data_IF_669439682758
#
_entry.id   IF_669439682758
#
_cell.length_a   1.000
_cell.length_b   1.000
_cell.length_c   1.000
_cell.angle_alpha   90.00
_cell.angle_beta   90.00
_cell.angle_gamma   90.00
#
_symmetry.space_group_name_H-M   'P 1'
#
loop_
_entity.id
_entity.type
_entity.pdbx_description
1 polymer ?
#
# COMPACT_ATOMS: atom_id res chain seq x y z
N UNK A 1 -1.62 -7.01 -30.56
CA UNK A 1 -2.83 -5.96 -30.38
C UNK A 1 -1.74 -5.24 -29.43
N UNK A 2 -1.41 -3.71 -29.51
CA UNK A 2 -0.88 -2.77 -28.64
C UNK A 2 -1.67 -1.65 -27.87
N UNK A 3 -1.21 -1.62 -26.75
CA UNK A 3 -1.91 -0.44 -26.14
C UNK A 3 -3.23 -0.01 -25.49
N UNK A 4 -2.80 -0.77 -24.32
CA UNK A 4 -2.99 -0.13 -23.23
C UNK A 4 -2.34 0.10 -22.29
N UNK A 5 -2.64 1.86 -22.42
CA UNK A 5 -2.03 2.65 -21.39
C UNK A 5 -2.28 2.38 -20.66
N UNK A 6 -1.65 1.50 -19.28
CA UNK A 6 -1.65 1.77 -18.17
C UNK A 6 -1.07 2.97 -17.30
N UNK A 7 -1.99 4.10 -17.33
CA UNK A 7 -1.18 5.18 -16.82
C UNK A 7 -0.38 4.84 -15.74
N UNK A 8 1.05 4.91 -15.79
CA UNK A 8 2.03 4.46 -14.71
C UNK A 8 2.19 5.42 -13.71
N UNK A 9 1.21 6.47 -13.46
CA UNK A 9 0.67 7.41 -12.40
C UNK A 9 -0.39 6.99 -11.38
N UNK A 10 -1.48 6.41 -12.13
CA UNK A 10 -2.18 5.60 -11.48
C UNK A 10 -2.10 4.58 -10.50
N UNK A 11 -0.70 3.82 -10.95
CA UNK A 11 -0.61 2.68 -9.55
C UNK A 11 0.72 3.22 -8.51
N UNK A 12 0.98 4.44 -8.83
CA UNK A 12 1.48 5.34 -7.63
C UNK A 12 0.63 5.33 -6.60
N UNK A 13 -0.69 6.39 -6.72
CA UNK A 13 -1.64 6.64 -5.82
C UNK A 13 -2.57 5.66 -4.89
N UNK A 14 -3.03 4.52 -5.98
CA UNK A 14 -3.26 3.91 -5.19
C UNK A 14 -2.46 2.87 -4.00
N UNK A 15 -1.46 2.69 -4.08
CA UNK A 15 -0.90 2.10 -2.71
C UNK A 15 -0.37 2.82 -1.63
N UNK A 16 -0.48 4.56 -1.88
CA UNK A 16 -1.00 5.04 -0.89
C UNK A 16 -1.88 5.12 0.20
N UNK A 17 -3.10 4.75 -0.29
CA UNK A 17 -4.49 5.18 -0.45
C UNK A 17 -5.00 3.83 1.32
N UNK A 18 -4.10 2.84 1.25
CA UNK A 18 -4.57 1.82 1.77
C UNK A 18 -4.35 1.83 3.69
N UNK A 19 -3.71 2.70 3.67
CA UNK A 19 -3.65 3.64 5.26
C UNK A 19 -3.62 4.67 5.51
N UNK A 20 -4.18 5.36 4.54
CA UNK A 20 -5.17 6.87 5.11
C UNK A 20 -6.71 6.24 5.20
N UNK A 21 -7.03 6.87 6.28
CA UNK A 21 -8.57 7.02 6.30
C UNK A 21 -8.94 8.30 6.62
N UNK A 22 -10.51 8.70 6.91
CA UNK A 22 -11.14 9.59 6.83
C UNK A 22 -11.39 9.37 8.44
N UNK A 23 -10.98 10.89 9.30
CA UNK A 23 -11.24 11.26 11.06
C UNK A 23 -12.02 12.18 10.80
N UNK A 24 -12.66 12.22 12.41
CA UNK A 24 -13.23 13.66 12.89
C UNK A 24 -12.54 14.47 14.29
N UNK A 25 -12.00 15.05 14.65
CA UNK A 25 -11.31 15.44 15.80
C UNK A 25 -11.63 14.51 17.07
N UNK A 26 -11.07 13.94 17.54
CA UNK A 26 -11.24 13.35 18.84
C UNK A 26 -11.83 12.15 18.80
N UNK A 27 -11.73 11.41 16.97
CA UNK A 27 -12.55 10.25 16.97
C UNK A 27 -11.42 9.53 16.28
N UNK A 28 -10.88 8.22 16.89
CA UNK A 28 -10.12 6.96 16.64
C UNK A 28 -10.24 6.40 15.53
N UNK A 29 -11.78 6.27 15.03
CA UNK A 29 -11.94 5.25 14.20
C UNK A 29 -12.25 5.49 12.73
N UNK A 30 -12.08 4.98 11.59
CA UNK A 30 -12.36 5.04 10.25
C UNK A 30 -13.61 5.60 10.21
N UNK A 31 -14.01 7.06 9.59
CA UNK A 31 -15.84 7.21 9.45
C UNK A 31 -16.28 6.32 7.98
N UNK A 32 -16.60 5.54 8.36
CA UNK A 32 -17.80 5.68 7.29
C UNK A 32 -18.00 6.12 5.91
N UNK A 33 -17.71 6.51 4.68
CA UNK A 33 -18.20 7.12 3.46
C UNK A 33 -19.01 6.85 2.83
N UNK A 34 -20.43 7.21 2.52
CA UNK A 34 -21.35 6.61 1.53
C UNK A 34 -20.66 7.05 0.00
N UNK A 35 -20.38 6.29 -0.92
CA UNK A 35 -20.28 6.46 -2.46
C UNK A 35 -21.64 6.14 -3.41
N UNK A 36 -21.70 7.11 -4.80
CA UNK A 36 -22.67 7.05 -5.45
C UNK A 36 -22.16 7.51 -6.95
N UNK A 37 -22.24 6.98 -7.44
CA UNK A 37 -22.17 7.23 -8.96
C UNK A 37 -22.75 8.66 -9.24
N UNK A 38 -23.51 9.30 -8.37
CA UNK A 38 -24.64 10.68 -8.67
C UNK A 38 -25.21 11.45 -9.93
N UNK A 39 -25.50 10.03 -10.71
CA UNK A 39 -26.18 9.93 -12.12
C UNK A 39 -27.28 9.29 -12.01
N UNK A 40 -27.11 7.77 -11.63
CA UNK A 40 -28.32 6.89 -12.07
C UNK A 40 -28.91 6.38 -10.15
N UNK A 41 -27.91 6.77 -9.38
CA UNK A 41 -28.16 6.77 -7.76
C UNK A 41 -27.97 8.03 -7.19
N UNK A 42 -28.67 8.71 -6.36
CA UNK A 42 -27.98 9.81 -5.86
C UNK A 42 -27.71 9.37 -4.24
N UNK A 43 -26.86 9.85 -3.49
CA UNK A 43 -26.75 9.90 -1.95
C UNK A 43 -26.31 11.07 -1.17
N UNK A 44 -26.54 11.21 -0.08
CA UNK A 44 -26.00 12.13 0.40
C UNK A 44 -24.10 12.71 0.90
N UNK A 45 -23.50 10.84 0.04
CA UNK A 45 -21.81 11.43 0.65
C UNK A 45 -21.31 11.21 -1.03
N UNK A 46 -20.45 11.06 -1.56
CA UNK A 46 -18.92 11.61 -2.35
C UNK A 46 -20.03 10.24 -3.74
N UNK A 47 -20.47 11.61 -4.67
CA UNK A 47 -20.75 11.28 -5.74
C UNK A 47 -19.64 11.42 -7.16
N UNK A 48 -19.30 10.26 -8.01
CA UNK A 48 -18.43 10.07 -8.70
C UNK A 48 -18.13 11.34 -9.58
N UNK A 49 -19.68 11.77 -9.99
CA UNK A 49 -19.90 12.72 -11.04
C UNK A 49 -19.32 14.32 -10.22
N UNK A 50 -20.13 14.56 -8.87
CA UNK A 50 -19.79 15.93 -8.57
C UNK A 50 -18.21 15.77 -7.61
N UNK A 51 -17.90 14.61 -7.41
CA UNK A 51 -15.99 14.65 -6.90
C UNK A 51 -15.03 15.06 -7.78
N UNK A 52 -15.66 14.24 -9.68
CA UNK A 52 -14.71 15.04 -10.62
C UNK A 52 -15.38 16.37 -10.85
N UNK A 53 -16.24 16.95 -10.78
CA UNK A 53 -16.33 18.66 -11.31
C UNK A 53 -15.58 19.11 -10.28
N UNK A 54 -15.71 18.88 -9.13
CA UNK A 54 -14.99 19.62 -8.05
C UNK A 54 -13.88 19.88 -8.41
N UNK A 55 -12.99 18.08 -8.94
CA UNK A 55 -11.29 18.19 -8.86
C UNK A 55 -10.94 18.98 -10.32
N UNK A 56 -12.16 19.38 -11.48
CA UNK A 56 -11.93 19.83 -12.56
C UNK A 56 -12.06 21.55 -12.54
N UNK A 57 -12.39 21.77 -11.06
CA UNK A 57 -12.33 23.02 -10.46
C UNK A 57 -10.72 23.50 -9.84
N UNK A 58 -10.29 22.45 -9.49
CA UNK A 58 -8.81 22.57 -9.20
C UNK A 58 -8.88 22.10 -7.20
N UNK A 59 -10.03 21.40 -7.62
CA UNK A 59 -10.46 21.11 -5.59
C UNK A 59 -9.62 19.92 -5.49
N UNK A 60 -8.38 19.97 -4.32
CA UNK A 60 -7.60 18.73 -3.68
C UNK A 60 -8.71 17.61 -3.05
N UNK A 61 -8.25 16.89 -3.16
CA UNK A 61 -8.80 15.71 -2.37
C UNK A 61 -9.47 16.13 -1.11
N UNK A 62 -8.80 16.36 0.05
CA UNK A 62 -9.37 17.03 1.03
C UNK A 62 -10.16 17.98 1.47
N UNK A 63 -10.21 18.88 0.26
CA UNK A 63 -11.62 19.95 0.09
C UNK A 63 -12.64 19.16 -0.80
N UNK A 64 -12.31 18.27 -1.50
CA UNK A 64 -13.38 17.36 -1.91
C UNK A 64 -14.24 16.54 -0.96
N UNK A 65 -13.04 15.68 -0.15
CA UNK A 65 -13.86 15.36 1.08
C UNK A 65 -14.92 16.61 2.34
N UNK A 66 -13.68 17.36 2.58
CA UNK A 66 -15.08 18.21 3.11
C UNK A 66 -16.00 19.05 2.21
N UNK A 67 -16.34 19.06 1.38
CA UNK A 67 -17.94 19.66 0.60
C UNK A 67 -18.99 18.79 0.75
N UNK A 68 -18.38 17.39 1.31
CA UNK A 68 -19.86 16.70 1.11
C UNK A 68 -19.82 16.21 2.58
N UNK A 69 -18.93 15.85 3.65
CA UNK A 69 -18.72 15.63 4.94
C UNK A 69 -18.62 16.83 6.02
N UNK A 70 -18.22 17.32 5.75
CA UNK A 70 -17.62 18.84 6.84
C UNK A 70 -16.31 19.44 6.78
N UNK A 71 -16.08 20.41 7.26
CA UNK A 71 -14.92 21.26 6.98
C UNK A 71 -14.21 20.64 8.83
N UNK A 72 -14.53 19.39 9.43
CA UNK A 72 -13.91 19.13 10.68
C UNK A 72 -13.59 17.84 10.19
N UNK A 73 -13.14 17.23 8.61
CA UNK A 73 -12.90 16.23 8.02
C UNK A 73 -11.18 16.27 7.70
N UNK A 74 -10.35 15.20 8.32
CA UNK A 74 -8.91 14.66 8.15
C UNK A 74 -9.17 13.79 6.84
N UNK A 75 -7.73 13.50 6.88
CA UNK A 75 -7.05 12.25 5.72
C UNK A 75 -6.34 12.08 6.86
N UNK A 76 -5.91 11.04 7.74
CA UNK A 76 -5.19 10.29 8.73
C UNK A 76 -4.43 9.15 8.09
N UNK A 77 -3.50 8.95 8.37
CA UNK A 77 -3.04 7.40 8.42
C UNK A 77 -2.39 6.89 9.66
N UNK A 78 -2.57 5.69 9.27
CA UNK A 78 -2.29 4.45 10.44
C UNK A 78 -1.06 3.94 10.18
N UNK A 79 -0.43 3.68 11.10
CA UNK A 79 0.68 3.33 11.59
C UNK A 79 0.35 1.11 11.49
N UNK A 80 -0.78 1.35 11.57
CA UNK A 80 -1.10 -0.11 11.89
C UNK A 80 -2.18 -0.60 11.19
N UNK A 81 -1.74 -1.99 10.37
CA UNK A 81 -2.92 -2.35 9.77
C UNK A 81 -3.90 -3.23 9.90
N UNK A 82 -4.94 -3.91 10.42
CA UNK A 82 -5.25 -5.19 10.86
C UNK A 82 -4.81 -6.47 9.83
N UNK A 83 -4.56 -7.37 9.84
CA UNK A 83 -4.34 -8.36 9.12
C UNK A 83 -3.15 -8.50 8.01
N UNK A 84 -1.83 -6.91 8.68
CA UNK A 84 -0.62 -7.36 8.12
C UNK A 84 -0.10 -7.93 9.14
N UNK A 85 1.32 -9.17 9.33
CA UNK A 85 1.82 -9.60 10.44
C UNK A 85 2.83 -8.16 10.94
N UNK A 86 3.30 -7.20 10.27
CA UNK A 86 4.27 -6.06 10.91
C UNK A 86 4.01 -4.95 10.34
N UNK A 87 4.12 -3.67 10.66
CA UNK A 87 3.56 -2.87 9.80
C UNK A 87 4.59 -2.01 9.82
N UNK A 88 5.17 -1.19 8.44
CA UNK A 88 6.26 -0.63 7.91
C UNK A 88 7.04 0.22 8.96
N UNK A 89 8.77 0.56 8.97
CA UNK A 89 9.12 0.40 10.30
C UNK A 89 9.58 2.14 10.41
N UNK A 90 8.99 2.96 9.69
CA UNK A 90 9.21 4.55 9.55
C UNK A 90 10.33 4.85 8.79
N UNK A 91 11.05 3.87 8.40
CA UNK A 91 12.20 4.44 7.44
C UNK A 91 12.58 3.19 6.73
N UNK A 92 13.25 3.75 5.82
CA UNK A 92 13.65 2.71 4.41
C UNK A 92 14.43 1.58 5.03
N UNK A 93 14.39 0.18 4.32
CA UNK A 93 15.39 -1.02 4.51
C UNK A 93 15.97 -1.31 3.50
N UNK A 94 17.49 -0.98 3.36
CA UNK A 94 18.35 -0.63 2.64
C UNK A 94 19.59 -1.68 2.76
N UNK A 95 20.65 -1.70 1.81
CA UNK A 95 22.12 -2.25 2.65
C UNK A 95 22.50 -1.46 3.79
N UNK A 96 23.53 -2.63 4.67
CA UNK A 96 23.82 -1.96 6.01
C UNK A 96 22.50 -1.71 7.30
N UNK A 97 21.15 -1.92 7.03
CA UNK A 97 20.23 -1.95 7.51
C UNK A 97 20.06 -2.86 8.44
N UNK A 98 19.88 -3.25 9.92
CA UNK A 98 19.67 -4.54 10.18
C UNK A 98 18.73 -4.48 11.27
N UNK A 99 18.42 -6.16 12.06
CA UNK A 99 17.07 -6.00 12.92
C UNK A 99 16.17 -6.41 13.02
N UNK A 100 15.01 -6.39 13.90
CA UNK A 100 14.13 -7.25 13.60
C UNK A 100 13.26 -7.01 12.72
N UNK A 101 13.14 -5.99 12.26
CA UNK A 101 12.11 -5.61 10.68
C UNK A 101 13.13 -5.93 9.41
N UNK A 102 14.16 -6.20 9.31
CA UNK A 102 15.01 -6.65 8.40
C UNK A 102 14.34 -8.17 8.47
N UNK A 103 14.97 -9.02 9.38
CA UNK A 103 14.53 -10.57 9.75
C UNK A 103 13.21 -10.82 9.38
N UNK A 104 12.31 -10.29 9.72
CA UNK A 104 10.51 -10.16 9.69
C UNK A 104 10.75 -10.16 8.28
N UNK A 105 11.36 -9.39 7.33
CA UNK A 105 10.98 -8.59 5.70
C UNK A 105 11.29 -10.47 5.36
N UNK A 106 12.64 -10.43 5.89
CA UNK A 106 13.79 -12.04 4.99
C UNK A 106 12.70 -13.00 5.64
N UNK A 107 12.49 -13.37 6.07
CA UNK A 107 11.18 -14.46 6.99
C UNK A 107 9.86 -14.18 5.74
N UNK A 108 9.15 -13.12 5.66
CA UNK A 108 8.59 -12.97 4.17
C UNK A 108 8.82 -13.09 2.77
N UNK A 109 10.22 -12.52 2.53
CA UNK A 109 10.11 -12.85 1.34
C UNK A 109 10.57 -14.60 1.36
N UNK A 110 11.53 -15.33 2.28
CA UNK A 110 11.68 -16.38 1.96
C UNK A 110 10.21 -17.47 1.53
N UNK A 111 9.60 -17.22 2.51
CA UNK A 111 7.85 -17.55 2.66
C UNK A 111 7.28 -17.45 1.01
N UNK A 112 7.33 -16.39 0.24
CA UNK A 112 6.93 -15.99 -0.63
C UNK A 112 7.76 -16.58 -1.51
N UNK A 113 9.11 -17.04 -1.76
CA UNK A 113 9.91 -17.46 -2.31
C UNK A 113 9.69 -19.27 -2.75
N UNK A 114 8.97 -19.93 -1.83
CA UNK A 114 8.06 -20.80 -2.20
C UNK A 114 7.56 -21.22 -3.38
N UNK A 115 6.88 -20.22 -3.12
CA UNK A 115 5.50 -20.23 -4.17
C UNK A 115 5.97 -19.66 -5.83
N UNK A 116 7.30 -18.72 -5.59
CA UNK A 116 7.64 -17.53 -6.46
C UNK A 116 9.31 -18.40 -6.64
N UNK A 117 9.48 -19.53 -7.49
CA UNK A 117 11.07 -19.96 -7.82
C UNK A 117 11.75 -18.76 -8.16
N UNK A 118 11.62 -17.83 -9.06
CA UNK A 118 12.08 -16.53 -9.55
C UNK A 118 12.53 -15.84 -8.51
N UNK A 119 12.40 -15.70 -6.95
CA UNK A 119 12.84 -15.01 -6.18
C UNK A 119 14.05 -15.72 -5.45
N UNK A 120 15.18 -15.34 -5.32
CA UNK A 120 16.32 -15.70 -4.53
C UNK A 120 15.53 -16.13 -3.33
N UNK A 121 16.41 -17.34 -2.16
CA UNK A 121 16.08 -17.71 -1.10
C UNK A 121 17.40 -16.85 -0.66
N UNK A 122 16.95 -16.23 0.84
CA UNK A 122 18.18 -15.13 1.52
C UNK A 122 18.47 -15.69 2.35
N UNK A 123 19.59 -15.67 3.31
CA UNK A 123 19.71 -15.93 4.84
C UNK A 123 18.62 -14.94 5.34
N UNK A 124 18.08 -15.81 7.10
CA UNK A 124 17.32 -14.74 7.75
C UNK A 124 17.86 -14.61 8.95
N UNK A 125 19.47 -13.85 8.64
CA UNK A 125 20.13 -13.21 10.07
C UNK A 125 19.90 -12.00 10.77
N UNK A 126 18.92 -11.01 10.16
CA UNK A 126 18.65 -9.99 10.17
C UNK A 126 19.82 -8.97 9.73
N UNK A 127 20.42 -9.20 8.56
CA UNK A 127 21.64 -8.01 7.99
C UNK A 127 20.75 -7.89 6.95
N UNK A 128 20.79 -6.58 6.21
CA UNK A 128 20.32 -6.21 4.91
C UNK A 128 21.28 -6.24 4.28
N UNK A 129 22.01 -7.52 3.52
CA UNK A 129 23.35 -7.16 2.54
C UNK A 129 22.51 -7.34 1.44
N UNK A 130 23.71 -7.14 0.21
CA UNK A 130 23.86 -7.75 -1.26
C UNK A 130 23.09 -8.16 -1.57
N UNK A 131 23.34 -9.87 -1.08
CA UNK A 131 21.80 -10.63 -0.97
C UNK A 131 20.60 -10.49 -1.39
N UNK A 132 20.23 -9.94 0.03
CA UNK A 132 19.03 -9.55 -0.05
C UNK A 132 18.57 -8.14 -1.02
N UNK A 133 19.22 -6.95 -1.19
CA UNK A 133 19.21 -6.11 -1.54
C UNK A 133 18.72 -6.96 -3.57
N UNK A 134 19.39 -8.16 -3.98
CA UNK A 134 19.12 -8.89 -4.52
C UNK A 134 17.71 -9.08 -4.83
N UNK A 135 17.37 -10.37 -4.01
CA UNK A 135 15.52 -10.50 -3.54
C UNK A 135 15.12 -9.53 -3.64
N UNK A 136 14.83 -8.30 -3.05
CA UNK A 136 14.30 -7.27 -2.92
C UNK A 136 14.09 -7.00 -4.54
N UNK A 137 15.32 -7.06 -5.09
CA UNK A 137 14.87 -6.35 -6.56
C UNK A 137 14.37 -6.78 -7.72
N UNK A 138 14.39 -8.49 -7.16
CA UNK A 138 14.04 -9.86 -8.32
C UNK A 138 11.61 -9.53 -7.53
N UNK A 139 11.48 -9.64 -6.37
CA UNK A 139 10.42 -9.38 -5.69
C UNK A 139 9.85 -7.97 -6.54
N UNK A 140 10.58 -6.62 -6.36
CA UNK A 140 10.37 -5.43 -7.35
C UNK A 140 9.74 -5.84 -8.54
N UNK A 141 11.02 -6.29 -9.64
CA UNK A 141 10.43 -6.73 -10.85
C UNK A 141 9.05 -7.47 -10.95
N UNK A 142 8.97 -8.60 -10.38
CA UNK A 142 8.02 -9.67 -10.44
C UNK A 142 6.56 -8.81 -9.88
N UNK A 143 6.65 -7.55 -9.06
CA UNK A 143 5.22 -7.73 -8.66
C UNK A 143 5.06 -6.10 -8.98
N UNK A 144 5.91 -5.72 -10.04
CA UNK A 144 5.82 -4.01 -10.97
C UNK A 144 6.09 -2.92 -10.48
N UNK A 145 7.20 -3.08 -9.00
CA UNK A 145 7.67 -2.04 -8.47
C UNK A 145 8.45 -1.83 -9.21
N UNK A 146 9.36 -0.54 -8.55
CA UNK A 146 10.54 0.32 -9.32
C UNK A 146 11.71 -0.55 -8.55
N UNK A 147 12.41 -1.59 -9.16
CA UNK A 147 13.26 -2.26 -9.09
C UNK A 147 14.89 -1.79 -8.39
N UNK A 148 14.94 -1.17 -7.40
CA UNK A 148 15.67 -0.25 -6.62
C UNK A 148 16.39 -1.54 -5.62
N UNK A 149 15.75 -2.08 -5.14
CA UNK A 149 16.63 -2.82 -4.11
C UNK A 149 16.48 -2.77 -2.99
N UNK A 150 15.69 -1.84 -2.36
CA UNK A 150 15.23 -0.83 -1.46
C UNK A 150 13.68 -1.17 -1.24
N UNK A 151 13.49 -1.66 0.30
CA UNK A 151 12.26 -1.57 1.11
C UNK A 151 11.83 -0.46 1.20
N UNK A 152 11.21 0.57 0.38
CA UNK A 152 10.21 1.50 0.94
C UNK A 152 9.19 1.15 1.77
N UNK A 153 8.11 2.25 1.81
CA UNK A 153 6.61 2.23 2.20
C UNK A 153 6.30 0.89 1.32
N UNK A 154 5.83 1.71 0.33
CA UNK A 154 5.95 0.89 -1.18
C UNK A 154 5.59 -1.07 -0.77
N UNK A 155 7.35 -1.26 -1.20
CA UNK A 155 7.48 -2.21 -1.38
C UNK A 155 7.26 -3.41 0.33
N UNK A 156 7.34 -3.02 1.30
CA UNK A 156 7.04 -3.36 2.40
C UNK A 156 5.75 -4.47 2.24
N UNK A 157 4.70 -3.14 2.00
CA UNK A 157 3.39 -3.44 2.32
C UNK A 157 3.04 -4.32 1.02
N UNK A 158 3.55 -4.24 0.07
CA UNK A 158 3.81 -5.50 -1.39
C UNK A 158 4.14 -6.61 -0.82
N UNK A 159 5.17 -6.89 0.02
CA UNK A 159 5.57 -8.26 0.23
C UNK A 159 4.92 -8.34 1.29
N UNK A 160 4.13 -7.88 2.40
CA UNK A 160 3.11 -8.04 3.27
C UNK A 160 1.70 -8.68 2.76
N UNK A 161 1.58 -7.87 1.67
CA UNK A 161 0.03 -8.49 0.84
C UNK A 161 0.19 -9.69 0.90
N UNK A 162 1.47 -10.33 0.04
CA UNK A 162 2.09 -11.31 -0.89
C UNK A 162 1.70 -12.41 -0.01
N UNK A 163 2.80 -12.05 1.18
CA UNK A 163 3.28 -13.22 2.45
C UNK A 163 1.72 -13.40 3.17
N UNK A 164 0.65 -12.99 2.75
CA UNK A 164 -0.42 -12.82 3.52
C UNK A 164 -1.24 -13.69 2.69
N UNK A 165 -1.71 -13.73 1.29
CA UNK A 165 -1.78 -14.18 -0.03
C UNK A 165 -1.28 -15.59 -0.07
N UNK A 166 -0.26 -16.07 0.22
CA UNK A 166 0.58 -17.33 0.21
C UNK A 166 0.77 -18.51 1.35
N UNK A 167 0.75 -17.52 2.53
CA UNK A 167 0.21 -18.14 3.76
C UNK A 167 -1.25 -18.43 3.91
N UNK A 168 -2.46 -18.06 3.69
CA UNK A 168 -3.56 -18.61 3.55
C UNK A 168 -3.68 -19.74 2.88
N UNK A 169 -3.19 -19.78 1.40
CA UNK A 169 -2.95 -20.92 0.87
C UNK A 169 -2.31 -22.31 1.16
N UNK A 170 -1.27 -21.84 2.14
CA UNK A 170 -1.03 -23.13 2.90
C UNK A 170 -1.43 -23.52 3.90
N UNK A 171 -2.96 -22.99 4.78
CA UNK A 171 -3.26 -23.07 5.64
C UNK A 171 -4.51 -24.60 5.12
N UNK A 172 -4.33 -25.69 5.75
CA UNK A 172 -4.96 -26.61 5.53
C UNK A 172 -6.55 -26.79 5.35
#
# INVERSE_FOLDING_TARGET
MHGRNIYENVSRIVDSIFSNYLSRPGVRQPIFTSYCDGNRTTCKGLSQWGSKYLGDQGYTPIEIIRYYYGSDMYINSTSYISGVPSSWPGYDLTIGSSGQKVLQMQQQLNRIAQNYPALPIIAEDGVFGSGTANSVRTFQRVFGLPANGIVDYPTWYKISEIFVGVSRISEP
#
